data_IF_187288613102
#
_entry.id   IF_187288613102
#
_cell.length_a   1.000
_cell.length_b   1.000
_cell.length_c   1.000
_cell.angle_alpha   90.00
_cell.angle_beta   90.00
_cell.angle_gamma   90.00
#
_symmetry.space_group_name_H-M   'P 1'
#
loop_
_entity.id
_entity.type
_entity.pdbx_description
1 polymer ?
#
# COMPACT_ATOMS: atom_id res chain seq x y z
N UNK A 1 -14.88 -3.15 -4.84
CA UNK A 1 -14.03 -2.95 -6.10
C UNK A 1 -13.44 -4.52 -6.51
N UNK A 2 -13.54 -4.50 -7.45
CA UNK A 2 -12.67 -5.88 -7.83
C UNK A 2 -11.07 -5.68 -8.06
N UNK A 3 -10.61 -6.89 -8.40
CA UNK A 3 -10.13 -7.05 -9.42
C UNK A 3 -9.64 -6.69 -10.98
N UNK A 4 -8.80 -5.67 -11.34
CA UNK A 4 -8.92 -5.48 -12.88
C UNK A 4 -7.41 -5.39 -13.55
N UNK A 5 -7.97 -5.92 -15.00
CA UNK A 5 -5.79 -6.10 -15.56
C UNK A 5 -5.79 -4.62 -16.13
N UNK A 6 -4.87 -4.36 -15.83
CA UNK A 6 -4.34 -3.09 -16.03
C UNK A 6 -2.84 -3.13 -17.12
N UNK A 7 -2.67 -2.23 -18.29
CA UNK A 7 -1.36 -2.49 -19.14
C UNK A 7 -0.29 -2.25 -18.37
N UNK A 8 0.86 -2.63 -18.68
CA UNK A 8 2.39 -2.23 -17.92
C UNK A 8 2.44 -0.86 -17.81
N UNK A 9 2.31 -0.32 -18.76
CA UNK A 9 2.59 1.52 -18.65
C UNK A 9 1.55 1.78 -17.21
N UNK A 10 0.59 1.27 -16.51
CA UNK A 10 -0.32 1.61 -15.89
C UNK A 10 0.69 0.55 -14.57
N UNK A 11 1.44 0.36 -14.30
CA UNK A 11 1.91 -0.03 -12.82
C UNK A 11 2.21 1.16 -11.98
N UNK A 12 2.91 1.36 -11.99
CA UNK A 12 3.14 2.74 -11.08
C UNK A 12 1.90 4.28 -11.85
N UNK A 13 1.99 5.41 -11.21
CA UNK A 13 1.33 6.55 -11.23
C UNK A 13 2.59 7.41 -10.66
N UNK A 14 2.46 8.61 -11.56
CA UNK A 14 2.70 9.70 -11.05
C UNK A 14 1.81 11.24 -11.16
N UNK A 15 1.56 11.92 -9.88
CA UNK A 15 0.90 13.11 -9.95
C UNK A 15 1.42 14.26 -9.49
N UNK A 16 0.59 15.41 -9.47
CA UNK A 16 1.16 16.63 -9.24
C UNK A 16 2.25 16.86 -7.69
N UNK A 17 1.56 15.79 -6.92
CA UNK A 17 2.24 15.78 -5.43
C UNK A 17 3.82 15.22 -5.33
N UNK A 18 3.76 14.82 -6.71
CA UNK A 18 5.21 13.77 -6.51
C UNK A 18 6.24 14.19 -5.89
N UNK A 19 6.67 15.22 -6.28
CA UNK A 19 7.88 16.33 -5.27
C UNK A 19 7.94 16.50 -4.03
N UNK A 20 6.45 16.82 -3.89
CA UNK A 20 6.08 17.21 -1.56
C UNK A 20 6.08 15.78 -1.19
N UNK A 21 5.25 14.61 -2.29
CA UNK A 21 5.61 13.76 -1.37
C UNK A 21 6.92 12.38 -1.14
N UNK A 22 7.72 13.08 -2.04
CA UNK A 22 9.27 12.49 -2.33
C UNK A 22 10.14 13.26 -1.13
N UNK A 23 9.78 14.54 -0.84
CA UNK A 23 10.36 14.82 0.41
C UNK A 23 9.93 14.40 1.83
N UNK A 24 8.64 14.31 1.95
CA UNK A 24 8.02 13.54 2.92
C UNK A 24 9.03 12.01 3.12
N UNK A 25 8.80 11.75 2.24
CA UNK A 25 9.29 10.01 2.12
C UNK A 25 10.61 9.87 2.48
N UNK A 26 11.40 10.94 1.99
CA UNK A 26 13.20 10.70 2.23
C UNK A 26 13.20 11.37 3.99
N UNK A 27 12.26 12.07 4.20
CA UNK A 27 12.06 12.40 6.08
C UNK A 27 11.54 10.86 6.40
N UNK A 28 10.54 10.53 6.45
CA UNK A 28 10.42 8.90 6.98
C UNK A 28 11.62 8.07 7.01
N UNK A 29 12.14 7.57 5.49
CA UNK A 29 13.48 7.28 5.45
C UNK A 29 14.69 7.17 6.29
N UNK A 30 14.57 8.97 6.60
CA UNK A 30 16.09 9.31 7.63
C UNK A 30 15.76 8.43 8.61
N UNK A 31 14.62 9.06 9.36
CA UNK A 31 13.93 8.69 10.85
C UNK A 31 13.85 7.45 11.50
N UNK A 32 13.06 6.53 10.48
CA UNK A 32 11.74 5.22 10.56
C UNK A 32 12.34 4.49 9.97
N UNK A 33 13.94 4.65 9.41
CA UNK A 33 14.42 3.41 8.22
C UNK A 33 14.10 2.37 8.73
N UNK A 34 14.20 1.48 10.35
CA UNK A 34 14.11 0.13 10.68
C UNK A 34 12.62 -0.24 10.61
N UNK A 35 11.68 0.46 10.28
CA UNK A 35 10.31 0.72 10.64
C UNK A 35 9.81 0.15 8.79
N UNK A 36 10.54 0.77 8.16
CA UNK A 36 9.67 1.32 6.58
C UNK A 36 10.61 0.26 5.32
N UNK A 37 11.81 -0.39 5.55
CA UNK A 37 12.31 -1.20 5.08
C UNK A 37 12.79 -1.97 5.83
N UNK A 38 12.79 -3.42 4.85
CA UNK A 38 13.17 -4.74 5.58
C UNK A 38 12.89 -5.42 4.74
N UNK A 39 14.38 -6.26 4.96
CA UNK A 39 14.87 -7.37 3.75
C UNK A 39 15.39 -8.62 4.40
N UNK A 40 14.17 -10.22 3.85
CA UNK A 40 14.87 -10.97 4.50
C UNK A 40 15.90 -11.48 3.56
N UNK A 41 16.85 -12.78 3.65
CA UNK A 41 17.97 -13.14 2.78
C UNK A 41 17.51 -13.93 1.69
N UNK A 42 16.33 -14.34 1.97
CA UNK A 42 15.48 -14.99 0.50
C UNK A 42 14.76 -13.88 -0.55
N UNK A 43 14.73 -12.78 0.09
CA UNK A 43 13.83 -11.43 -0.48
C UNK A 43 15.05 -10.39 -1.30
N UNK A 44 16.09 -11.10 -0.93
CA UNK A 44 17.55 -10.26 -1.64
C UNK A 44 17.06 -9.76 -3.26
N UNK A 45 17.18 -11.18 -3.85
CA UNK A 45 17.26 -11.02 -5.46
C UNK A 45 15.99 -10.75 -5.91
N UNK A 46 15.02 -10.70 -5.41
CA UNK A 46 13.84 -10.21 -5.90
C UNK A 46 13.74 -8.81 -6.10
N UNK A 47 14.22 -7.98 -4.92
CA UNK A 47 14.47 -6.57 -4.58
C UNK A 47 15.55 -6.06 -6.33
N UNK A 48 16.71 -6.84 -6.07
CA UNK A 48 17.47 -6.46 -7.41
C UNK A 48 17.43 -6.37 -8.50
N UNK A 49 16.23 -7.56 -8.51
CA UNK A 49 15.95 -8.05 -10.12
C UNK A 49 14.88 -6.62 -10.65
N UNK A 50 14.25 -6.32 -9.54
CA UNK A 50 12.48 -5.34 -9.21
C UNK A 50 13.97 -4.10 -9.64
N UNK A 51 14.55 -3.50 -9.22
CA UNK A 51 15.21 -2.24 -8.96
C UNK A 51 15.82 -2.19 -10.00
N UNK A 52 16.47 -3.82 -10.82
CA UNK A 52 17.31 -3.21 -12.36
C UNK A 52 16.17 -3.00 -13.17
N UNK A 53 15.48 -4.04 -13.35
CA UNK A 53 14.56 -3.57 -14.57
C UNK A 53 13.54 -2.00 -14.38
N UNK A 54 13.62 -1.79 -13.58
CA UNK A 54 12.64 -0.53 -12.64
C UNK A 54 13.52 0.68 -13.50
N UNK A 55 14.88 0.33 -13.22
CA UNK A 55 16.07 1.80 -13.35
C UNK A 55 16.47 1.62 -15.05
N UNK A 56 16.51 0.10 -15.60
CA UNK A 56 17.44 0.39 -16.64
C UNK A 56 16.14 0.30 -17.98
N UNK A 57 14.75 -0.17 -17.56
CA UNK A 57 13.24 -0.47 -18.22
C UNK A 57 12.41 0.45 -18.12
N UNK A 58 11.58 0.39 -17.19
CA UNK A 58 10.34 0.70 -16.58
C UNK A 58 10.45 2.31 -16.50
N UNK A 59 11.11 3.01 -15.91
CA UNK A 59 11.20 4.17 -15.49
C UNK A 59 11.83 5.38 -16.25
N UNK A 60 12.86 5.21 -17.04
CA UNK A 60 12.92 6.05 -17.92
C UNK A 60 12.19 5.69 -19.35
N UNK A 61 11.40 4.21 -19.87
CA UNK A 61 10.50 4.48 -20.62
C UNK A 61 9.14 4.86 -20.42
N UNK A 62 8.63 5.36 -19.15
CA UNK A 62 7.20 5.49 -18.69
C UNK A 62 7.58 6.79 -18.31
N UNK A 63 8.32 7.57 -18.30
CA UNK A 63 8.63 9.00 -17.82
C UNK A 63 9.95 9.48 -18.37
N UNK A 64 10.73 9.70 -19.43
CA UNK A 64 11.57 9.97 -20.24
C UNK A 64 11.96 11.24 -19.88
N UNK A 65 11.04 12.40 -19.43
CA UNK A 65 11.34 13.69 -18.62
C UNK A 65 11.61 13.88 -17.49
N UNK A 66 11.42 12.66 -16.73
CA UNK A 66 11.97 12.71 -15.43
C UNK A 66 12.94 11.97 -14.68
N UNK A 67 12.76 10.51 -15.74
CA UNK A 67 14.12 9.90 -15.62
C UNK A 67 14.83 9.75 -16.56
N UNK A 68 15.98 10.11 -16.41
CA UNK A 68 16.57 10.32 -17.67
C UNK A 68 18.35 9.20 -18.00
N UNK A 69 18.24 8.37 -18.78
CA UNK A 69 19.77 7.63 -18.60
C UNK A 69 20.85 8.47 -18.92
N UNK A 70 22.07 8.01 -17.87
CA UNK A 70 23.07 8.55 -18.12
C UNK A 70 24.19 7.53 -18.41
N UNK A 71 24.31 7.45 -19.92
CA UNK A 71 25.67 5.87 -20.13
C UNK A 71 26.29 6.31 -19.58
N UNK A 72 26.91 7.34 -19.36
CA UNK A 72 28.63 7.84 -18.94
C UNK A 72 28.92 7.53 -17.97
N UNK A 73 27.96 7.48 -16.90
CA UNK A 73 27.92 7.20 -15.34
C UNK A 73 27.53 6.02 -15.06
N UNK A 74 26.68 5.25 -15.95
CA UNK A 74 26.29 3.81 -15.47
C UNK A 74 25.30 4.27 -14.64
N UNK A 75 24.29 5.01 -14.63
CA UNK A 75 23.08 5.68 -13.71
C UNK A 75 21.67 6.41 -14.45
N UNK A 76 20.65 6.34 -13.62
CA UNK A 76 19.86 7.29 -13.81
C UNK A 76 19.22 8.71 -12.72
N UNK A 77 19.40 9.33 -13.58
CA UNK A 77 19.35 10.52 -13.08
C UNK A 77 17.25 11.05 -12.66
N UNK A 78 16.75 11.44 -11.53
CA UNK A 78 15.63 12.13 -11.45
C UNK A 78 15.57 13.13 -11.60
N UNK A 79 14.82 13.88 -12.04
CA UNK A 79 15.22 15.01 -12.86
C UNK A 79 14.50 16.06 -11.61
N UNK A 80 13.32 15.72 -11.07
CA UNK A 80 13.14 15.99 -9.65
C UNK A 80 13.64 16.23 -8.52
N UNK A 81 14.40 15.48 -8.36
CA UNK A 81 14.95 15.18 -7.38
C UNK A 81 16.86 15.46 -7.12
N UNK A 82 17.11 15.84 -8.76
CA UNK A 82 18.49 15.47 -8.77
C UNK A 82 19.19 14.01 -8.48
N UNK A 83 18.85 13.37 -7.72
CA UNK A 83 19.84 12.51 -7.78
C UNK A 83 20.09 12.20 -8.36
N UNK A 84 21.00 11.04 -8.70
CA UNK A 84 21.84 9.84 -10.00
C UNK A 84 21.62 8.61 -9.33
N UNK A 85 20.59 7.79 -9.59
CA UNK A 85 20.65 6.48 -9.03
C UNK A 85 21.75 4.91 -10.22
N UNK A 86 22.17 4.34 -9.09
CA UNK A 86 23.18 3.49 -9.82
C UNK A 86 21.99 2.23 -10.90
N UNK A 87 22.38 1.99 -11.58
CA UNK A 87 21.84 1.38 -13.17
C UNK A 87 22.24 -0.06 -12.40
N UNK A 88 23.31 -0.49 -11.38
CA UNK A 88 23.18 -1.82 -11.38
C UNK A 88 23.61 -1.34 -9.50
N UNK A 89 22.88 -2.13 -8.84
CA UNK A 89 23.34 -2.26 -6.92
C UNK A 89 23.42 -4.53 -7.16
N UNK A 90 24.80 -4.61 -7.00
CA UNK A 90 25.31 -5.74 -6.70
C UNK A 90 24.47 -6.87 -6.17
N UNK A 91 24.69 -6.51 -4.93
CA UNK A 91 24.61 -7.33 -3.37
C UNK A 91 23.45 -6.60 -1.85
N UNK A 92 23.64 -5.44 -2.28
CA UNK A 92 22.82 -4.26 -1.83
C UNK A 92 21.22 -4.25 -1.41
N UNK A 93 20.19 -5.04 -1.31
CA UNK A 93 18.88 -5.22 -1.70
C UNK A 93 18.23 -4.26 -0.93
N UNK A 94 18.73 -3.18 0.56
CA UNK A 94 18.64 -2.39 1.09
C UNK A 94 18.75 -0.88 0.66
N UNK A 95 20.05 -0.82 0.43
CA UNK A 95 20.04 0.52 -0.70
C UNK A 95 19.67 0.17 -1.95
N UNK A 96 18.90 -0.54 -2.35
CA UNK A 96 18.30 -1.04 -3.50
C UNK A 96 16.85 -0.31 -3.04
N UNK A 97 15.90 -0.85 -2.02
CA UNK A 97 14.90 -0.39 -1.57
C UNK A 97 14.75 1.06 -0.72
N UNK A 98 15.74 1.25 -0.67
CA UNK A 98 16.09 3.18 0.19
C UNK A 98 16.14 4.01 -1.15
N UNK A 99 16.73 3.22 -2.47
CA UNK A 99 16.76 4.15 -3.41
C UNK A 99 15.23 4.26 -4.35
N UNK A 100 14.22 2.94 -4.80
CA UNK A 100 13.61 3.01 -4.52
C UNK A 100 12.26 3.61 -4.06
N UNK A 101 12.37 4.01 -2.36
CA UNK A 101 11.31 4.58 -1.57
C UNK A 101 11.73 6.29 -1.89
N UNK A 102 12.88 6.73 -1.51
CA UNK A 102 13.02 7.99 -2.03
C UNK A 102 12.86 8.47 -2.92
N UNK A 103 13.04 8.01 -4.75
CA UNK A 103 12.59 8.23 -5.74
C UNK A 103 11.17 7.58 -6.60
N UNK A 104 10.62 7.03 -5.94
CA UNK A 104 9.78 6.46 -6.31
C UNK A 104 8.17 6.91 -5.25
N UNK A 105 7.19 7.60 -5.81
CA UNK A 105 6.15 7.61 -4.48
C UNK A 105 5.13 6.24 -5.15
N UNK A 106 5.93 5.18 -4.38
CA UNK A 106 5.06 4.08 -4.01
C UNK A 106 5.83 3.44 -3.61
N UNK A 107 4.51 2.43 -2.51
CA UNK A 107 5.50 1.34 -1.90
C UNK A 107 5.18 0.19 -2.44
N UNK A 108 6.63 -0.92 -2.28
CA UNK A 108 6.80 -1.84 -2.66
C UNK A 108 6.62 -2.85 -1.65
N UNK A 109 6.08 -4.09 -1.66
CA UNK A 109 6.34 -5.39 -0.69
C UNK A 109 6.44 -6.72 -1.50
N UNK A 110 7.58 -7.18 -1.53
CA UNK A 110 7.73 -8.37 -2.29
C UNK A 110 7.19 -10.05 -1.83
N UNK A 111 6.99 -10.40 -2.24
CA UNK A 111 6.37 -11.63 -1.49
C UNK A 111 6.27 -12.89 -2.76
N UNK A 112 7.41 -13.66 -2.03
CA UNK A 112 8.13 -14.99 -2.24
C UNK A 112 6.96 -16.61 -2.05
N UNK A 113 7.06 -17.28 -2.95
CA UNK A 113 6.29 -18.85 -2.60
C UNK A 113 7.30 -19.52 -1.48
N UNK A 114 6.29 -19.71 -0.79
CA UNK A 114 6.50 -20.41 0.15
C UNK A 114 7.65 -22.16 0.10
N UNK A 115 8.50 -22.25 0.47
CA UNK A 115 9.17 -23.39 0.34
C UNK A 115 8.90 -24.21 1.71
N UNK A 116 8.70 -24.28 2.67
CA UNK A 116 8.10 -24.75 3.28
C UNK A 116 6.75 -25.43 2.85
N UNK A 117 6.49 -26.66 3.18
CA UNK A 117 4.80 -27.34 3.34
C UNK A 117 4.23 -26.57 4.01
N UNK A 118 3.09 -26.53 3.35
CA UNK A 118 1.43 -26.13 4.07
C UNK A 118 1.11 -27.33 4.75
N UNK A 119 1.32 -27.04 6.38
CA UNK A 119 0.40 -27.61 7.24
C UNK A 119 -1.23 -27.52 7.29
N UNK A 120 -1.20 -27.19 6.00
CA UNK A 120 -3.17 -27.09 6.01
C UNK A 120 -3.03 -28.39 4.83
N UNK A 121 -3.92 -28.38 4.93
CA UNK A 121 -4.66 -29.70 3.71
C UNK A 121 -4.70 -29.76 2.57
N UNK A 122 -4.35 -27.99 1.86
CA UNK A 122 -3.94 -27.82 0.30
C UNK A 122 -2.48 -28.10 0.43
N UNK A 123 -2.25 -28.59 -0.94
CA UNK A 123 -1.47 -28.62 -1.34
C UNK A 123 -1.30 -26.83 -2.75
N UNK A 124 -2.00 -25.72 -2.17
CA UNK A 124 -1.55 -25.00 -2.40
C UNK A 124 -0.62 -24.04 -2.35
N UNK A 125 -0.21 -23.59 -2.82
CA UNK A 125 1.60 -22.70 -2.85
C UNK A 125 0.64 -21.10 -2.59
N UNK A 126 1.46 -21.39 -0.91
CA UNK A 126 0.91 -19.72 0.09
C UNK A 126 2.46 -18.89 -0.98
N UNK A 127 2.50 -17.69 -0.50
CA UNK A 127 3.33 -16.86 -0.45
C UNK A 127 3.79 -15.92 0.71
N UNK A 128 4.63 -15.69 1.26
CA UNK A 128 5.11 -14.76 2.12
C UNK A 128 5.42 -13.59 1.85
N UNK A 129 5.74 -12.61 2.29
CA UNK A 129 6.47 -10.85 2.86
C UNK A 129 7.85 -11.30 2.80
N UNK A 130 8.68 -11.25 1.76
CA UNK A 130 10.47 -11.44 2.11
C UNK A 130 11.28 -9.82 2.15
N UNK A 131 10.69 -9.28 1.51
CA UNK A 131 10.99 -7.55 1.68
C UNK A 131 9.85 -6.88 1.27
N UNK A 132 10.76 -5.55 1.80
CA UNK A 132 9.69 -4.06 1.68
C UNK A 132 9.97 -2.98 1.99
N UNK A 133 10.00 -1.86 1.35
CA UNK A 133 9.73 -0.65 1.54
C UNK A 133 8.40 0.54 1.09
N UNK A 134 8.04 0.65 2.57
CA UNK A 134 6.53 1.10 2.77
C UNK A 134 7.08 2.59 3.88
N UNK A 135 6.96 3.76 3.36
CA UNK A 135 7.08 5.01 3.98
C UNK A 135 5.76 5.39 4.29
N UNK A 136 4.53 4.87 4.14
CA UNK A 136 3.18 5.12 3.91
C UNK A 136 2.28 3.93 5.10
N UNK A 137 2.59 3.72 5.91
CA UNK A 137 1.59 1.95 6.62
C UNK A 137 0.14 2.80 7.27
N UNK A 138 -0.50 2.30 7.60
CA UNK A 138 -1.65 2.34 7.62
C UNK A 138 -2.67 1.63 8.76
N UNK A 139 -1.99 1.79 9.65
CA UNK A 139 -2.74 1.42 11.17
C UNK A 139 -1.80 -0.34 11.75
N UNK A 140 -0.71 -0.41 11.07
CA UNK A 140 0.00 -1.46 11.18
C UNK A 140 1.42 -1.35 11.24
N UNK A 141 2.55 -1.96 11.71
CA UNK A 141 4.41 -1.89 11.07
C UNK A 141 4.16 -3.09 10.43
N UNK A 142 4.55 -2.91 9.10
CA UNK A 142 5.12 -3.98 7.93
C UNK A 142 6.45 -4.51 8.73
N UNK A 143 7.16 -4.05 9.07
CA UNK A 143 8.06 -4.47 9.38
C UNK A 143 7.44 -5.82 10.80
N UNK A 144 6.35 -5.61 11.63
CA UNK A 144 6.01 -6.87 12.29
C UNK A 144 5.41 -7.99 10.80
N UNK A 145 5.00 -7.85 10.47
CA UNK A 145 4.93 -8.59 9.04
C UNK A 145 6.20 -9.15 8.35
N UNK A 146 7.14 -8.99 8.17
CA UNK A 146 8.06 -9.10 7.50
C UNK A 146 8.56 -11.31 7.93
N UNK A 147 8.13 -11.78 6.62
CA UNK A 147 8.15 -13.46 6.52
C UNK A 147 7.32 -13.91 6.86
N UNK A 148 6.03 -13.20 7.31
CA UNK A 148 4.93 -13.66 7.84
C UNK A 148 3.82 -14.34 6.21
N UNK A 149 3.63 -15.19 6.72
CA UNK A 149 2.42 -15.58 4.97
C UNK A 149 1.19 -14.89 5.02
N UNK A 150 0.62 -14.85 3.70
CA UNK A 150 -0.43 -13.86 3.37
C UNK A 150 -1.25 -14.15 4.25
N UNK A 151 -2.19 -15.09 4.86
CA UNK A 151 -2.85 -15.47 5.66
C UNK A 151 -2.60 -15.34 6.96
N UNK A 152 -1.45 -14.89 7.73
CA UNK A 152 -1.04 -14.90 8.53
C UNK A 152 -1.02 -13.23 8.58
N UNK A 153 -0.54 -12.46 7.86
CA UNK A 153 -0.56 -10.40 7.64
C UNK A 153 -2.22 -10.14 7.81
N UNK A 154 -3.35 -11.32 7.35
CA UNK A 154 -4.57 -11.15 6.71
C UNK A 154 -5.06 -11.24 8.25
N UNK A 155 -4.54 -12.38 8.85
CA UNK A 155 -5.29 -12.69 10.13
C UNK A 155 -6.09 -11.74 11.03
N UNK A 156 -5.96 -10.28 11.33
CA UNK A 156 -6.71 -9.56 11.57
C UNK A 156 -8.10 -8.91 10.59
N UNK A 157 -7.82 -9.19 9.70
CA UNK A 157 -9.29 -8.89 8.61
C UNK A 157 -10.60 -9.59 8.79
N UNK A 158 -11.22 -8.96 9.04
CA UNK A 158 -12.37 -10.19 9.15
C UNK A 158 -13.31 -11.06 8.15
N UNK A 159 -13.54 -12.20 8.30
CA UNK A 159 -13.66 -13.23 7.30
C UNK A 159 -12.91 -13.40 6.10
N UNK A 160 -11.31 -13.01 6.61
CA UNK A 160 -9.93 -13.55 5.44
C UNK A 160 -10.21 -15.00 5.31
N UNK A 161 -10.09 -15.54 6.37
CA UNK A 161 -9.59 -17.06 6.35
C UNK A 161 -10.73 -17.66 5.53
N UNK A 162 -12.06 -17.29 6.00
CA UNK A 162 -13.24 -18.26 5.86
C UNK A 162 -13.71 -17.54 4.08
N UNK A 163 -13.58 -16.45 3.77
CA UNK A 163 -14.06 -16.11 2.69
C UNK A 163 -12.99 -15.70 1.02
N UNK A 164 -11.25 -15.45 1.81
CA UNK A 164 -10.76 -14.71 0.75
C UNK A 164 -9.55 -15.78 0.58
N UNK A 165 -9.09 -15.98 1.64
CA UNK A 165 -7.26 -16.82 1.39
C UNK A 165 -7.44 -17.72 0.20
N UNK A 166 -7.84 -18.77 0.61
CA UNK A 166 -8.03 -20.19 -0.66
C UNK A 166 -8.30 -19.81 -1.99
N UNK A 167 -8.85 -18.31 -2.29
CA UNK A 167 -9.30 -17.65 -3.34
C UNK A 167 -7.82 -16.70 -4.11
N UNK A 168 -7.27 -15.95 -2.71
CA UNK A 168 -5.93 -15.55 -3.33
C UNK A 168 -4.70 -16.02 -3.29
N UNK A 169 -4.68 -16.94 -2.53
CA UNK A 169 -3.32 -18.19 -2.50
C UNK A 169 -3.41 -18.58 -4.03
N UNK A 170 -4.49 -19.14 -4.60
CA UNK A 170 -5.04 -19.62 -5.98
C UNK A 170 -4.38 -18.43 -6.97
N UNK A 171 -4.90 -17.16 -6.37
CA UNK A 171 -4.61 -16.26 -7.45
C UNK A 171 -2.97 -15.86 -7.67
N UNK A 172 -2.59 -15.68 -6.44
CA UNK A 172 -1.01 -15.23 -6.30
C UNK A 172 -0.37 -16.04 -7.08
N UNK A 173 -0.59 -17.84 -6.89
CA UNK A 173 0.08 -19.05 -7.60
C UNK A 173 -0.14 -18.66 -9.37
N UNK A 174 -0.83 -18.17 -9.51
CA UNK A 174 -1.59 -18.53 -11.30
C UNK A 174 -1.13 -16.96 -11.94
N UNK A 175 -0.94 -15.83 -11.03
CA UNK A 175 -0.49 -14.70 -12.22
C UNK A 175 0.51 -14.41 -12.56
N UNK A 176 0.33 -14.95 -13.98
CA UNK A 176 1.71 -15.04 -14.87
C UNK A 176 2.15 -13.81 -15.20
N UNK A 177 3.91 -13.91 -15.93
CA UNK A 177 4.66 -12.65 -15.99
C UNK A 177 3.86 -11.98 -17.19
N UNK A 178 4.35 -11.09 -17.25
CA UNK A 178 3.99 -10.11 -17.81
C UNK A 178 2.66 -9.31 -18.05
N UNK A 179 1.73 -10.19 -17.21
CA UNK A 179 0.31 -9.54 -16.83
C UNK A 179 0.36 -8.99 -14.73
N UNK A 180 -0.17 -7.63 -15.26
CA UNK A 180 -0.45 -6.33 -14.52
C UNK A 180 -2.08 -6.29 -13.98
N UNK A 181 -2.47 -6.66 -12.27
CA UNK A 181 -3.45 -6.39 -12.38
C UNK A 181 -3.73 -5.05 -11.08
N UNK A 182 -4.52 -4.68 -11.22
CA UNK A 182 -4.70 -3.43 -9.80
C UNK A 182 -6.24 -3.64 -9.18
N UNK A 183 -6.18 -2.95 -8.05
CA UNK A 183 -7.04 -2.90 -7.50
C UNK A 183 -7.87 -1.39 -6.89
N UNK A 184 -8.19 -1.05 -6.16
CA UNK A 184 -8.30 0.33 -5.02
C UNK A 184 -8.71 -0.55 -3.44
N UNK A 185 -8.21 0.46 -2.81
CA UNK A 185 -8.41 0.11 -1.47
C UNK A 185 -8.86 1.45 -0.75
N UNK A 186 -9.55 1.57 0.25
CA UNK A 186 -9.60 2.46 1.03
C UNK A 186 -10.43 2.89 2.61
N UNK A 187 -9.60 4.09 3.07
CA UNK A 187 -10.13 3.81 4.15
C UNK A 187 -9.89 5.55 4.77
N UNK A 188 -10.47 6.08 6.46
CA UNK A 188 -10.73 7.23 6.67
C UNK A 188 -9.52 7.08 7.21
N UNK A 189 -8.39 8.20 7.61
CA UNK A 189 -7.49 8.60 9.00
C UNK A 189 -8.35 9.79 9.15
N UNK A 190 -7.77 9.63 10.48
CA UNK A 190 -8.63 10.34 11.40
C UNK A 190 -7.56 12.06 11.95
N UNK A 191 -5.95 11.13 11.54
CA UNK A 191 -4.77 12.64 12.08
C UNK A 191 -4.16 12.88 10.22
N UNK A 192 -4.49 12.62 9.26
CA UNK A 192 -3.89 12.90 8.04
C UNK A 192 -2.76 12.31 7.75
N UNK A 193 -1.81 11.87 8.58
CA UNK A 193 -0.73 10.99 8.19
C UNK A 193 -0.33 9.93 7.25
N UNK A 194 0.65 10.38 6.74
CA UNK A 194 0.94 8.95 5.71
C UNK A 194 1.34 7.72 6.45
N UNK A 195 2.37 8.13 6.99
CA UNK A 195 3.36 7.10 8.23
C UNK A 195 2.28 6.56 9.59
N UNK A 196 1.70 5.87 9.28
CA UNK A 196 0.69 5.99 10.80
C UNK A 196 0.97 4.24 10.98
N UNK A 197 1.48 4.11 12.00
CA UNK A 197 2.02 2.64 12.59
C UNK A 197 0.97 1.95 13.36
N UNK A 198 -0.15 3.01 13.86
CA UNK A 198 -1.36 2.14 15.06
C UNK A 198 -2.69 2.83 14.85
N UNK A 199 -3.83 2.62 15.77
CA UNK A 199 -5.07 3.34 15.38
C UNK A 199 -5.92 3.33 14.22
N UNK A 200 -5.31 2.71 12.36
CA UNK A 200 -6.02 3.09 11.45
C UNK A 200 -7.18 1.83 11.80
N UNK A 201 -7.03 0.54 12.53
CA UNK A 201 -7.89 -0.76 12.35
C UNK A 201 -8.83 -0.64 13.90
N UNK A 202 -9.49 -0.89 14.04
CA UNK A 202 -10.35 -1.01 14.95
C UNK A 202 -10.30 -3.08 15.29
N UNK A 203 -10.41 -3.28 16.57
CA UNK A 203 -10.12 -4.73 17.01
C UNK A 203 -11.65 -5.62 16.91
N UNK A 204 -11.73 -6.64 16.06
CA UNK A 204 -13.05 -7.06 15.86
C UNK A 204 -13.14 -7.90 17.21
N UNK A 205 -14.03 -8.20 18.20
CA UNK A 205 -14.26 -8.97 19.50
C UNK A 205 -13.78 -8.56 20.13
N UNK A 206 -12.60 -7.64 20.46
CA UNK A 206 -12.47 -7.05 21.78
C UNK A 206 -13.72 -6.96 22.80
N UNK A 207 -13.39 -6.82 24.18
CA UNK A 207 -14.58 -6.14 24.98
C UNK A 207 -15.19 -4.85 24.56
N UNK A 208 -16.35 -4.85 24.80
CA UNK A 208 -17.28 -3.60 25.20
C UNK A 208 -16.52 -2.94 26.28
N UNK A 209 -15.53 -1.75 25.93
CA UNK A 209 -14.82 -1.07 26.75
C UNK A 209 -13.36 -0.44 26.51
N UNK A 210 -12.72 -1.23 25.55
CA UNK A 210 -11.32 -0.63 24.56
C UNK A 210 -11.77 0.38 23.71
N UNK A 211 -12.98 0.56 23.66
CA UNK A 211 -13.10 1.80 22.61
C UNK A 211 -12.27 3.11 23.47
N UNK A 212 -12.12 3.74 22.57
CA UNK A 212 -10.96 4.93 23.24
C UNK A 212 -12.71 5.79 23.48
N UNK A 213 -13.42 5.85 24.37
CA UNK A 213 -14.59 6.45 24.69
C UNK A 213 -13.77 8.43 24.53
N UNK A 214 -14.30 9.17 23.73
CA UNK A 214 -13.96 10.34 23.20
C UNK A 214 -12.54 10.67 22.40
N UNK A 215 -12.50 9.87 21.56
CA UNK A 215 -11.54 10.46 20.43
C UNK A 215 -12.65 11.36 19.28
N UNK A 216 -12.36 12.60 19.54
CA UNK A 216 -13.00 13.49 19.29
C UNK A 216 -12.45 13.55 17.38
N UNK A 217 -13.87 13.25 16.59
CA UNK A 217 -13.30 13.57 15.34
C UNK A 217 -13.37 14.85 14.64
N UNK A 218 -12.07 15.34 14.62
CA UNK A 218 -11.90 16.72 14.03
C UNK A 218 -12.48 16.40 12.30
N UNK A 219 -13.16 16.78 11.50
CA UNK A 219 -13.07 16.88 10.47
C UNK A 219 -12.05 17.56 9.41
N UNK A 220 -10.95 18.36 10.20
CA UNK A 220 -10.13 19.41 9.29
C UNK A 220 -9.06 18.34 9.69
N UNK A 221 -8.76 17.57 10.15
CA UNK A 221 -7.19 16.38 10.22
C UNK A 221 -7.99 15.24 10.03
N UNK A 222 -9.20 14.87 9.09
CA UNK A 222 -10.33 13.49 8.69
C UNK A 222 -9.49 13.52 7.13
N UNK A 223 -9.30 12.66 6.75
CA UNK A 223 -9.16 12.43 5.40
C UNK A 223 -9.43 11.09 4.80
N UNK A 224 -10.09 11.23 3.61
CA UNK A 224 -10.19 9.86 2.71
C UNK A 224 -8.94 8.96 2.54
N UNK A 225 -8.36 8.12 2.92
CA UNK A 225 -7.04 7.63 2.35
C UNK A 225 -7.42 6.36 1.13
N UNK A 226 -6.76 6.96 0.23
CA UNK A 226 -7.18 5.77 -1.49
C UNK A 226 -5.80 5.12 -1.49
N UNK A 227 -5.74 3.43 -1.81
CA UNK A 227 -4.52 2.94 -1.89
C UNK A 227 -5.19 2.14 -3.61
N UNK A 228 -4.42 2.66 -4.75
CA UNK A 228 -4.28 2.11 -5.84
C UNK A 228 -2.88 1.41 -6.29
N UNK A 229 -3.88 -0.01 -5.07
CA UNK A 229 -2.87 -1.35 -5.52
C UNK A 229 -2.62 -2.15 -7.12
N UNK A 230 -1.24 -2.63 -7.34
CA UNK A 230 -1.06 -3.17 -8.27
C UNK A 230 -0.32 -4.61 -7.95
N UNK A 231 -0.77 -5.23 -8.90
CA UNK A 231 0.25 -7.11 -8.64
C UNK A 231 0.88 -7.00 -9.73
N UNK A 232 2.20 -7.63 -9.55
CA UNK A 232 2.67 -8.03 -10.94
C UNK A 232 4.04 -9.27 -10.44
N UNK A 233 4.51 -10.36 -11.76
CA UNK A 233 5.24 -11.11 -11.10
C UNK A 233 6.20 -11.17 -11.54
N UNK A 234 7.96 -11.22 -11.00
CA UNK A 234 9.09 -10.80 -11.37
C UNK A 234 9.09 -12.51 -12.60
N UNK A 235 10.25 -12.27 -13.36
CA UNK A 235 10.49 -13.21 -14.64
C UNK A 235 11.57 -14.29 -14.24
N UNK A 236 12.46 -13.43 -13.01
CA UNK A 236 13.61 -14.27 -13.25
C UNK A 236 13.48 -15.01 -11.72
N UNK A 237 13.08 -14.61 -10.10
CA UNK A 237 12.49 -15.16 -9.24
C UNK A 237 11.42 -15.17 -9.08
N UNK A 238 10.81 -15.08 -9.62
CA UNK A 238 9.04 -15.43 -9.37
C UNK A 238 8.28 -14.72 -8.80
N UNK A 239 8.71 -13.34 -8.01
CA UNK A 239 8.07 -12.93 -6.84
C UNK A 239 7.10 -12.33 -7.51
N UNK A 240 5.95 -11.91 -6.56
CA UNK A 240 5.06 -11.19 -6.81
C UNK A 240 5.13 -9.88 -6.14
N UNK A 241 4.95 -9.22 -6.69
CA UNK A 241 5.38 -7.48 -6.11
C UNK A 241 3.98 -6.95 -6.07
N UNK A 242 3.74 -6.50 -4.99
CA UNK A 242 2.50 -5.79 -4.52
C UNK A 242 3.18 -4.28 -4.13
N UNK A 243 2.65 -3.72 -5.19
CA UNK A 243 3.04 -2.08 -4.97
C UNK A 243 1.75 -1.05 -4.84
N UNK A 244 2.07 -0.49 -4.43
CA UNK A 244 0.81 0.94 -4.16
C UNK A 244 1.08 2.05 -3.46
N UNK A 245 0.58 3.16 -4.12
CA UNK A 245 0.31 4.39 -4.13
C UNK A 245 -0.77 5.16 -3.33
N UNK A 246 -0.54 5.72 -2.51
CA UNK A 246 -1.48 6.15 -1.17
C UNK A 246 -1.97 8.05 -1.60
N UNK A 247 -3.07 8.08 -1.84
CA UNK A 247 -3.77 9.50 -2.31
C UNK A 247 -4.43 10.01 -0.68
N UNK A 248 -4.54 11.29 -0.39
CA UNK A 248 -5.11 11.18 1.05
C UNK A 248 -5.73 12.94 0.09
N UNK A 249 -7.07 12.27 0.71
CA UNK A 249 -7.92 13.60 0.32
C UNK A 249 -9.04 14.12 1.74
N UNK A 250 -9.21 15.54 1.82
CA UNK A 250 -9.91 16.28 2.56
C UNK A 250 -11.14 15.81 2.69
N UNK A 251 -11.77 15.43 3.78
CA UNK A 251 -13.34 15.61 3.23
C UNK A 251 -13.58 16.56 2.82
N UNK A 252 -13.39 18.15 2.90
CA UNK A 252 -13.79 18.98 2.60
C UNK A 252 -13.48 19.46 0.96
N UNK A 253 -12.19 18.54 -0.01
CA UNK A 253 -12.11 18.20 -0.88
C UNK A 253 -13.01 17.72 -1.93
N UNK A 254 -13.36 17.03 -0.84
CA UNK A 254 -14.45 15.78 -1.62
C UNK A 254 -15.54 16.01 -1.48
N UNK A 255 -16.20 16.73 -0.57
CA UNK A 255 -17.38 17.14 -0.18
C UNK A 255 -17.61 18.49 -1.56
N UNK A 256 -16.51 19.17 -1.83
CA UNK A 256 -16.73 20.50 -2.56
C UNK A 256 -16.62 20.43 -4.01
N UNK A 257 -15.88 19.09 -4.67
CA UNK A 257 -15.88 18.57 -6.17
C UNK A 257 -17.31 17.63 -6.12
N UNK A 258 -18.00 17.24 -5.19
CA UNK A 258 -19.13 16.53 -5.45
C UNK A 258 -19.04 15.09 -5.08
N UNK A 259 -17.95 14.45 -4.76
CA UNK A 259 -17.93 13.14 -4.31
C UNK A 259 -18.59 13.11 -3.05
N UNK A 260 -19.14 13.98 -2.52
CA UNK A 260 -19.78 13.58 -0.88
C UNK A 260 -20.77 12.49 -0.98
N UNK A 261 -21.71 12.55 -1.63
CA UNK A 261 -22.69 11.18 -1.63
C UNK A 261 -22.09 9.93 -1.87
N UNK A 262 -21.23 10.04 -2.83
CA UNK A 262 -20.98 8.48 -3.40
C UNK A 262 -19.94 8.08 -2.09
N UNK A 263 -19.21 9.16 -1.46
CA UNK A 263 -17.95 8.21 -0.09
C UNK A 263 -19.15 7.93 0.80
N UNK A 264 -20.59 8.56 0.74
CA UNK A 264 -21.60 8.95 2.03
C UNK A 264 -22.40 7.19 2.15
N UNK A 265 -22.34 7.07 0.47
CA UNK A 265 -23.16 5.73 0.06
C UNK A 265 -21.85 4.36 0.25
N UNK A 266 -20.87 4.78 -0.19
CA UNK A 266 -19.33 3.86 0.49
C UNK A 266 -19.21 3.82 2.09
N UNK A 267 -19.47 4.01 2.75
CA UNK A 267 -19.58 4.22 4.49
C UNK A 267 -20.79 3.48 4.46
N UNK A 268 -22.04 3.48 3.83
CA UNK A 268 -23.08 2.67 4.78
C UNK A 268 -22.78 1.56 4.02
N UNK A 269 -22.13 1.25 3.20
CA UNK A 269 -21.94 -0.24 2.28
C UNK A 269 -20.86 -0.70 3.10
N UNK A 270 -20.23 -0.69 4.22
CA UNK A 270 -19.22 -1.56 5.08
C UNK A 270 -20.07 -2.28 5.79
N UNK A 271 -21.28 -1.75 6.38
CA UNK A 271 -22.15 -2.66 7.05
C UNK A 271 -22.84 -3.56 6.22
N UNK A 272 -22.93 -3.41 5.30
CA UNK A 272 -24.15 -4.03 4.17
C UNK A 272 -23.33 -4.83 3.20
N UNK A 273 -22.22 -4.97 3.46
CA UNK A 273 -21.33 -6.15 2.60
C UNK A 273 -21.03 -7.09 3.15
N UNK A 274 -20.66 -8.32 2.89
CA UNK A 274 -20.68 -9.82 3.07
C UNK A 274 -20.27 -9.93 4.40
N UNK A 275 -19.36 -9.12 5.15
CA UNK A 275 -18.85 -9.07 6.18
C UNK A 275 -18.93 -7.86 6.97
N UNK A 276 -20.53 -7.83 7.89
CA UNK A 276 -20.61 -6.85 8.75
C UNK A 276 -19.44 -6.11 9.46
N UNK A 277 -18.84 -7.26 10.26
CA UNK A 277 -17.63 -6.61 11.45
C UNK A 277 -16.71 -5.76 10.19
N UNK A 278 -16.67 -5.30 9.38
CA UNK A 278 -15.87 -4.62 8.41
C UNK A 278 -16.30 -3.16 8.91
N UNK A 279 -17.12 -3.07 9.30
CA UNK A 279 -17.60 -1.71 10.29
C UNK A 279 -16.26 -1.20 11.15
N UNK A 280 -16.51 -2.15 12.70
CA UNK A 280 -15.44 -1.67 13.42
C UNK A 280 -14.02 -1.97 12.74
N UNK A 281 -13.91 -3.16 12.09
CA UNK A 281 -12.20 -3.21 11.29
C UNK A 281 -11.94 -1.81 10.64
N UNK A 282 -12.86 -1.02 9.95
CA UNK A 282 -12.55 0.28 9.50
C UNK A 282 -13.16 1.47 10.68
N UNK A 283 -13.09 1.38 11.93
CA UNK A 283 -13.56 2.18 12.93
C UNK A 283 -14.89 2.93 12.47
N UNK A 284 -15.34 2.87 11.65
CA UNK A 284 -16.97 3.57 10.79
C UNK A 284 -17.47 3.59 11.78
N UNK A 285 -17.78 2.84 13.00
CA UNK A 285 -18.93 3.25 14.49
C UNK A 285 -18.06 4.18 14.78
N UNK A 286 -16.76 4.75 15.23
CA UNK A 286 -16.04 6.12 15.54
C UNK A 286 -16.25 7.03 14.46
N UNK A 287 -15.89 6.53 13.04
CA UNK A 287 -16.17 8.45 12.58
C UNK A 287 -17.13 8.71 11.66
N UNK A 288 -17.57 7.41 11.56
CA UNK A 288 -18.92 7.09 10.08
C UNK A 288 -20.01 8.24 10.38
N UNK A 289 -21.06 8.25 11.42
CA UNK A 289 -21.68 9.32 11.43
C UNK A 289 -21.75 10.51 11.55
N UNK A 290 -20.54 11.13 11.92
CA UNK A 290 -19.98 12.75 11.67
C UNK A 290 -19.36 12.99 10.46
N UNK A 291 -18.72 12.44 9.88
CA UNK A 291 -18.66 12.16 8.68
C UNK A 291 -19.36 12.18 7.42
N UNK A 292 -20.33 10.95 8.04
CA UNK A 292 -21.50 11.28 6.51
C UNK A 292 -22.11 12.43 6.46
N UNK A 293 -22.54 13.00 7.53
CA UNK A 293 -23.60 13.92 7.98
C UNK A 293 -22.49 15.18 7.28
N UNK A 294 -20.92 15.54 7.64
CA UNK A 294 -20.15 16.05 6.93
C UNK A 294 -20.13 16.48 5.25
N UNK A 295 -20.15 15.46 4.54
CA UNK A 295 -20.36 14.77 3.83
C UNK A 295 -21.69 15.13 2.90
N UNK A 296 -22.59 15.09 3.24
CA UNK A 296 -24.39 15.44 3.01
C UNK A 296 -24.25 16.75 3.05
N UNK A 297 -23.65 17.65 4.03
CA UNK A 297 -24.30 19.09 3.89
C UNK A 297 -24.88 19.29 5.19
N UNK A 298 -25.38 18.39 5.43
CA UNK A 298 -26.19 18.37 7.14
C UNK A 298 -25.18 18.96 8.73
N UNK A 299 -23.95 19.20 8.31
CA UNK A 299 -22.95 19.66 9.26
C UNK A 299 -22.07 20.46 8.33
N UNK A 300 -21.38 21.48 9.40
CA UNK A 300 -20.13 22.31 8.52
C UNK A 300 -19.17 21.60 8.88
N UNK A 301 -17.74 22.06 9.07
CA UNK A 301 -16.46 21.51 9.06
C UNK A 301 -16.01 21.60 10.23
N UNK A 302 -16.53 22.50 11.47
CA UNK A 302 -16.34 22.49 12.90
C UNK A 302 -17.63 21.89 13.45
N UNK A 303 -18.49 21.00 12.78
CA UNK A 303 -19.74 20.36 13.24
C UNK A 303 -19.30 19.21 13.93
#
# INVERSE_FOLDING_TARGET
>A
MALENCPMSSLLELDNTYAARLIERRRVLATERHEVLGTTPAGRDAVLEFYKWATNIYLPGRWPSIYILDGANASLKNTITSESLPLHIPHDADLALEILGANIDTEFLFLLPSHTPSSSSSDQQTYHLSSYINTSPAGFSTRSKLGLSLSAIHGPVPGYAAKLEKSMDRFFARLPVGKVVRRANWSVSMKGEFFCLEGAHGVVGGEEGDEEEGEEVDLKTTFVRCERQTLHRLPVTGAVVFAFKTYMYSLQQLRDEGSGEVLAEAIDGLGLGSVPAMTVYKRQDVWGEKVKAFLRGEIGIDG
#
